data_IF_260903285493
#
_entry.id   IF_260903285493
#
_cell.length_a   1.000
_cell.length_b   1.000
_cell.length_c   1.000
_cell.angle_alpha   90.00
_cell.angle_beta   90.00
_cell.angle_gamma   90.00
#
_symmetry.space_group_name_H-M   'P 1'
#
loop_
_entity.id
_entity.type
_entity.pdbx_description
1 polymer ?
#
# COMPACT_ATOMS: atom_id res chain seq x y z
N UNK A 1 -2.28 -1.50 -24.05
CA UNK A 1 -1.47 -2.38 -24.90
C UNK A 1 -0.38 -2.83 -24.18
N UNK A 2 -0.01 -4.27 -23.62
CA UNK A 2 0.46 -5.26 -23.37
C UNK A 2 1.13 -5.07 -25.34
N UNK A 3 2.54 -4.88 -25.09
CA UNK A 3 3.30 -5.29 -26.31
C UNK A 3 4.27 -6.87 -26.31
N UNK A 4 4.00 -7.28 -27.59
CA UNK A 4 4.62 -8.44 -27.67
C UNK A 4 6.22 -7.91 -27.43
N UNK A 5 6.71 -7.45 -27.47
CA UNK A 5 8.42 -7.16 -27.11
C UNK A 5 8.44 -7.27 -25.39
N UNK A 6 7.04 -6.54 -24.94
CA UNK A 6 7.43 -6.14 -23.34
C UNK A 6 7.36 -7.80 -22.83
N UNK A 7 6.60 -8.68 -23.43
CA UNK A 7 5.86 -10.56 -23.16
C UNK A 7 7.26 -11.04 -23.30
N UNK A 8 8.25 -10.60 -24.41
CA UNK A 8 9.64 -11.61 -24.61
C UNK A 8 10.44 -11.08 -23.52
N UNK A 9 10.52 -9.22 -23.49
CA UNK A 9 11.36 -9.09 -22.22
C UNK A 9 11.36 -9.87 -20.91
N UNK A 10 10.18 -10.69 -20.32
CA UNK A 10 9.69 -11.01 -18.85
C UNK A 10 10.15 -12.23 -19.74
N UNK A 11 9.94 -13.33 -21.02
CA UNK A 11 10.44 -14.81 -21.14
C UNK A 11 11.81 -14.80 -20.80
N UNK A 12 13.00 -13.40 -21.43
CA UNK A 12 14.04 -13.78 -20.82
C UNK A 12 14.60 -13.40 -19.43
N UNK A 13 14.30 -12.50 -18.86
CA UNK A 13 14.64 -12.10 -17.99
C UNK A 13 13.73 -12.98 -16.60
N UNK A 14 12.86 -13.67 -16.72
CA UNK A 14 12.50 -14.49 -15.40
C UNK A 14 12.76 -16.00 -16.25
N UNK A 15 12.74 -16.72 -14.56
CA UNK A 15 12.81 -18.66 -15.37
C UNK A 15 11.08 -18.46 -15.47
N UNK A 16 11.18 -20.10 -15.98
CA UNK A 16 9.73 -20.81 -16.37
C UNK A 16 8.83 -20.43 -15.26
N UNK A 17 9.18 -20.57 -13.99
CA UNK A 17 8.18 -20.49 -12.83
C UNK A 17 8.80 -19.24 -11.92
N UNK A 18 7.77 -18.40 -11.80
CA UNK A 18 7.92 -17.73 -10.93
C UNK A 18 7.21 -17.86 -9.72
N UNK A 19 7.20 -16.39 -8.44
CA UNK A 19 6.77 -16.42 -7.25
C UNK A 19 6.08 -15.15 -7.04
N UNK A 20 5.06 -15.33 -6.39
CA UNK A 20 3.86 -14.64 -5.90
C UNK A 20 4.85 -13.33 -5.89
N UNK A 21 6.01 -12.79 -5.46
CA UNK A 21 6.64 -11.69 -5.51
C UNK A 21 6.69 -10.85 -6.55
N UNK A 22 7.01 -11.95 -7.70
CA UNK A 22 7.62 -11.97 -8.90
C UNK A 22 6.70 -11.32 -9.61
N UNK A 23 5.37 -11.86 -9.30
CA UNK A 23 4.37 -11.84 -10.38
C UNK A 23 3.81 -10.14 -10.44
N UNK A 24 3.62 -10.27 -8.95
CA UNK A 24 2.90 -8.86 -9.11
C UNK A 24 3.67 -7.55 -9.18
N UNK A 25 4.77 -7.37 -9.35
CA UNK A 25 5.47 -6.71 -9.95
C UNK A 25 5.69 -6.50 -11.40
N UNK A 26 5.69 -7.69 -12.18
CA UNK A 26 5.36 -7.89 -13.59
C UNK A 26 3.99 -7.34 -13.84
N UNK A 27 3.17 -7.64 -12.98
CA UNK A 27 1.59 -7.25 -13.80
C UNK A 27 1.27 -5.70 -12.97
N UNK A 28 2.30 -4.96 -12.72
CA UNK A 28 1.83 -3.96 -11.86
C UNK A 28 0.78 -3.64 -10.61
N UNK A 29 0.59 -4.64 -9.91
CA UNK A 29 -0.70 -4.71 -9.10
C UNK A 29 -0.09 -4.67 -7.55
N UNK A 30 -1.02 -4.66 -6.53
CA UNK A 30 -1.05 -4.50 -5.11
C UNK A 30 -0.66 -6.03 -4.99
N UNK A 31 0.24 -6.23 -4.29
CA UNK A 31 0.41 -8.12 -3.55
C UNK A 31 -1.11 -7.93 -3.04
N UNK A 32 -2.40 -7.49 -2.43
CA UNK A 32 -3.65 -8.26 -2.81
C UNK A 32 -4.29 -8.40 -3.32
N UNK A 33 -4.15 -7.56 -4.77
CA UNK A 33 -4.89 -7.78 -5.73
C UNK A 33 -4.15 -9.44 -6.74
N UNK A 34 -2.69 -9.18 -6.55
CA UNK A 34 -2.17 -10.73 -6.92
C UNK A 34 -2.10 -11.64 -5.85
N UNK A 35 -2.62 -11.66 -4.99
CA UNK A 35 -2.91 -13.06 -3.60
C UNK A 35 -4.23 -13.18 -4.63
N UNK A 36 -5.60 -12.34 -5.15
CA UNK A 36 -6.87 -12.35 -5.20
C UNK A 36 -6.99 -13.04 -6.78
N UNK A 37 -5.73 -13.12 -7.18
CA UNK A 37 -5.91 -13.62 -8.85
C UNK A 37 -6.04 -15.41 -8.67
N UNK A 38 -4.97 -15.26 -7.60
CA UNK A 38 -4.45 -16.44 -7.42
C UNK A 38 -5.02 -17.39 -6.96
N UNK A 39 -6.11 -16.87 -5.93
CA UNK A 39 -6.78 -17.75 -4.92
C UNK A 39 -8.26 -17.44 -5.80
N UNK A 40 -8.24 -17.04 -6.67
CA UNK A 40 -9.73 -17.05 -7.41
C UNK A 40 -9.64 -18.06 -8.62
N UNK A 41 -8.39 -18.70 -8.95
CA UNK A 41 -7.80 -19.11 -10.03
C UNK A 41 -7.98 -18.57 -11.37
N UNK A 42 -8.39 -17.51 -11.46
CA UNK A 42 -7.68 -16.30 -12.60
C UNK A 42 -6.83 -16.15 -12.71
N UNK A 43 -5.41 -16.90 -12.22
CA UNK A 43 -3.95 -16.90 -12.83
C UNK A 43 -3.94 -18.59 -12.20
N UNK A 44 -3.62 -19.20 -13.57
CA UNK A 44 -3.40 -20.86 -13.14
C UNK A 44 -1.80 -20.53 -12.08
N UNK A 45 -2.10 -21.54 -10.92
CA UNK A 45 -0.90 -21.71 -10.15
C UNK A 45 -0.93 -23.34 -9.30
N UNK A 46 0.60 -23.47 -9.02
CA UNK A 46 0.30 -24.33 -8.51
C UNK A 46 0.84 -24.10 -6.72
N UNK A 47 -0.21 -24.73 -6.00
CA UNK A 47 -0.15 -24.12 -4.60
C UNK A 47 -0.14 -25.19 -3.52
N UNK A 48 1.35 -24.57 -2.55
CA UNK A 48 1.41 -26.37 -1.53
C UNK A 48 1.13 -25.62 -0.70
N UNK A 49 0.23 -24.62 -0.44
CA UNK A 49 -0.73 -24.69 1.23
C UNK A 49 0.15 -23.85 2.26
N UNK A 50 1.85 -23.77 1.78
CA UNK A 50 2.65 -23.40 2.95
C UNK A 50 2.07 -21.86 2.96
N UNK A 51 2.26 -21.30 4.65
CA UNK A 51 2.48 -20.18 4.75
C UNK A 51 2.92 -18.70 3.69
N UNK A 52 4.30 -19.19 3.60
CA UNK A 52 5.34 -18.62 2.70
C UNK A 52 5.35 -19.57 1.65
N UNK A 53 6.04 -18.43 0.42
CA UNK A 53 6.58 -19.29 -0.80
C UNK A 53 5.46 -20.19 -1.16
N UNK A 54 4.29 -19.93 -1.06
CA UNK A 54 2.82 -20.60 -1.03
C UNK A 54 2.44 -21.06 -2.71
N UNK A 55 2.97 -19.67 -3.65
CA UNK A 55 2.48 -19.88 -5.07
C UNK A 55 3.35 -20.40 -6.21
N UNK A 56 3.31 -21.19 -7.15
CA UNK A 56 4.58 -21.63 -8.04
C UNK A 56 4.10 -21.20 -9.63
N UNK A 57 3.61 -20.23 -9.98
CA UNK A 57 3.39 -19.50 -11.42
C UNK A 57 3.52 -19.88 -12.65
N UNK A 58 3.37 -20.30 -13.81
CA UNK A 58 4.32 -20.28 -15.12
C UNK A 58 4.09 -18.51 -15.09
N UNK A 59 5.42 -18.63 -15.74
CA UNK A 59 5.89 -17.04 -16.45
C UNK A 59 4.93 -17.09 -17.96
N UNK A 60 4.71 -17.92 -18.62
CA UNK A 60 3.82 -18.22 -19.97
C UNK A 60 2.20 -17.58 -19.08
N UNK A 61 1.57 -18.11 -18.28
CA UNK A 61 0.01 -17.89 -17.46
C UNK A 61 0.58 -16.33 -16.81
N UNK A 62 1.34 -15.63 -16.52
CA UNK A 62 1.75 -14.15 -16.39
C UNK A 62 0.98 -13.47 -17.84
N UNK A 63 1.90 -13.96 -18.56
CA UNK A 63 2.21 -12.91 -19.71
C UNK A 63 0.51 -13.30 -20.61
N UNK A 64 -0.40 -14.68 -20.40
CA UNK A 64 -1.36 -14.81 -20.47
C UNK A 64 -2.43 -13.74 -20.07
N UNK A 65 -2.55 -13.90 -18.81
CA UNK A 65 -3.09 -12.79 -18.10
C UNK A 65 -3.08 -11.29 -17.90
N UNK A 66 -1.63 -10.78 -18.43
CA UNK A 66 -1.53 -9.76 -19.09
C UNK A 66 -2.32 -9.49 -20.10
N UNK A 67 -2.44 -10.03 -21.33
CA UNK A 67 -3.31 -10.03 -22.42
C UNK A 67 -4.24 -9.86 -22.17
N UNK A 68 -5.69 -10.90 -21.38
CA UNK A 68 -6.68 -10.71 -21.31
C UNK A 68 -7.08 -9.63 -19.88
N UNK A 69 -6.19 -9.13 -19.14
CA UNK A 69 -6.15 -7.73 -18.72
C UNK A 69 -6.34 -6.55 -19.25
N UNK A 70 -5.66 -6.50 -20.82
CA UNK A 70 -5.65 -5.54 -21.52
C UNK A 70 -7.08 -5.21 -21.94
N UNK A 71 -6.83 -6.29 -22.76
CA UNK A 71 -8.63 -6.85 -23.64
C UNK A 71 -9.81 -6.31 -22.93
N UNK A 72 -9.99 -7.17 -21.53
CA UNK A 72 -11.00 -7.44 -20.91
C UNK A 72 -10.84 -7.11 -19.04
N UNK A 73 -10.93 -6.14 -18.98
CA UNK A 73 -9.79 -5.43 -17.78
C UNK A 73 -11.10 -5.70 -16.54
N UNK A 74 -12.52 -6.10 -16.89
CA UNK A 74 -14.00 -5.83 -16.34
C UNK A 74 -14.12 -7.17 -15.21
N UNK A 75 -13.33 -8.84 -15.75
CA UNK A 75 -13.52 -9.67 -15.86
C UNK A 75 -11.82 -10.22 -14.31
N UNK A 76 -11.36 -8.82 -14.66
CA UNK A 76 -9.99 -9.17 -13.52
C UNK A 76 -10.42 -8.11 -12.28
N UNK A 77 -11.02 -7.37 -12.32
CA UNK A 77 -11.68 -6.80 -10.78
C UNK A 77 -12.27 -7.38 -9.63
N UNK A 78 -11.24 -7.41 -9.01
CA UNK A 78 -11.87 -7.71 -7.55
C UNK A 78 -13.46 -7.11 -7.40
N UNK A 79 -14.24 -7.73 -6.48
CA UNK A 79 -15.44 -8.10 -6.39
C UNK A 79 -15.18 -6.55 -5.25
N UNK A 80 -16.89 -5.89 -5.27
CA UNK A 80 -16.79 -4.92 -4.75
C UNK A 80 -16.70 -5.19 -3.09
N UNK A 81 -15.97 -3.61 -2.53
CA UNK A 81 -15.63 -4.05 -1.03
C UNK A 81 -14.50 -5.18 -0.65
N UNK A 82 -13.79 -5.69 -1.39
CA UNK A 82 -12.81 -6.87 -1.53
C UNK A 82 -11.10 -5.80 -1.13
N UNK A 83 -11.43 -5.07 -1.44
CA UNK A 83 -10.12 -3.92 -0.35
C UNK A 83 -10.54 -2.79 0.64
N UNK A 84 -11.70 -3.44 1.12
CA UNK A 84 -11.73 -2.39 2.79
C UNK A 84 -11.28 -3.41 3.70
N UNK A 85 -10.84 -2.60 4.34
CA UNK A 85 -10.26 -3.46 5.63
C UNK A 85 -10.99 -4.08 6.56
N UNK A 86 -10.75 -5.13 7.43
CA UNK A 86 -11.83 -5.21 8.43
C UNK A 86 -12.40 -4.18 9.39
N UNK A 87 -11.86 -3.05 9.33
CA UNK A 87 -12.67 -2.10 10.09
C UNK A 87 -13.33 -1.25 9.07
N UNK A 88 -13.77 -1.73 8.16
CA UNK A 88 -14.91 -0.35 6.82
C UNK A 88 -14.22 0.84 6.33
N UNK A 89 -15.01 1.50 5.78
CA UNK A 89 -14.39 2.70 5.30
C UNK A 89 -14.58 3.76 6.36
N UNK A 90 -14.19 3.29 7.51
CA UNK A 90 -14.25 4.49 8.70
C UNK A 90 -13.40 5.36 8.42
N UNK A 91 -13.19 6.09 7.20
CA UNK A 91 -12.33 7.77 7.01
C UNK A 91 -12.58 8.41 8.62
N UNK A 92 -10.98 8.56 9.34
CA UNK A 92 -10.82 9.30 9.93
C UNK A 92 -11.49 10.50 9.87
N UNK A 93 -12.33 11.06 10.69
CA UNK A 93 -13.04 12.56 10.47
C UNK A 93 -11.90 13.78 10.44
N UNK A 94 -12.04 14.37 9.14
CA UNK A 94 -11.48 15.33 8.83
C UNK A 94 -11.40 16.81 10.07
N UNK A 95 -10.51 17.38 10.30
CA UNK A 95 -10.30 17.80 11.25
C UNK A 95 -11.10 18.83 11.37
N UNK A 96 -11.71 19.53 10.36
CA UNK A 96 -13.12 20.47 10.78
C UNK A 96 -14.69 19.83 11.12
N UNK A 97 -14.46 18.34 10.51
CA UNK A 97 -15.23 17.60 11.09
C UNK A 97 -15.02 17.37 13.14
N UNK A 98 -13.89 17.59 13.45
CA UNK A 98 -13.18 17.09 14.89
C UNK A 98 -13.57 18.22 15.69
N UNK A 99 -12.66 19.53 14.78
CA UNK A 99 -12.74 20.92 16.21
C UNK A 99 -12.97 22.23 15.02
N UNK A 100 -13.74 22.80 16.15
CA UNK A 100 -14.78 23.73 16.12
C UNK A 100 -13.78 24.84 15.93
N UNK A 101 -14.08 26.00 15.34
CA UNK A 101 -13.08 27.33 15.64
C UNK A 101 -12.73 27.69 17.22
N UNK A 102 -13.73 27.46 18.17
CA UNK A 102 -13.34 27.83 19.31
C UNK A 102 -12.15 26.79 20.05
N UNK A 103 -12.69 24.99 19.54
CA UNK A 103 -11.11 24.44 20.00
C UNK A 103 -9.98 24.76 19.53
N UNK A 104 -10.05 25.53 18.09
CA UNK A 104 -8.65 26.06 17.96
C UNK A 104 -8.19 27.28 18.10
N UNK A 105 -9.45 27.77 18.60
CA UNK A 105 -8.66 29.11 19.69
C UNK A 105 -7.82 28.37 21.25
N UNK A 106 -8.56 27.72 21.72
CA UNK A 106 -8.43 27.45 23.25
C UNK A 106 -7.03 26.22 22.66
N UNK A 107 -6.72 25.40 21.99
CA UNK A 107 -5.74 24.74 21.42
C UNK A 107 -4.52 25.46 21.25
N UNK A 108 -4.60 26.94 20.65
CA UNK A 108 -3.60 27.49 20.30
C UNK A 108 -3.49 28.45 21.54
N UNK A 109 -3.86 29.11 22.24
CA UNK A 109 -3.66 29.61 23.83
C UNK A 109 -3.45 28.50 24.99
N UNK A 110 -3.72 27.13 25.06
CA UNK A 110 -2.74 25.87 25.34
C UNK A 110 -1.44 26.04 25.03
N UNK A 111 -1.20 25.73 23.71
CA UNK A 111 -0.10 25.48 23.38
C UNK A 111 0.81 27.08 23.63
N UNK A 112 0.47 28.25 23.61
CA UNK A 112 1.49 29.55 23.70
C UNK A 112 1.45 29.41 25.38
N UNK A 113 0.94 29.24 25.72
CA UNK A 113 1.07 28.92 27.63
C UNK A 113 2.69 27.28 27.93
N UNK A 114 1.95 26.36 26.84
CA UNK A 114 3.06 25.68 27.52
C UNK A 114 4.42 25.59 26.91
N UNK A 115 4.24 26.07 25.99
CA UNK A 115 5.63 26.27 24.69
C UNK A 115 6.05 28.08 25.07
N UNK A 116 6.11 28.68 26.05
CA UNK A 116 5.87 30.04 26.54
C UNK A 116 8.32 29.93 27.25
N UNK A 117 8.18 28.86 27.27
CA UNK A 117 9.59 28.84 27.91
C UNK A 117 10.47 28.16 26.75
N UNK A 118 10.12 27.69 25.87
CA UNK A 118 10.83 26.97 24.61
C UNK A 118 11.67 27.97 24.31
N UNK A 119 12.86 27.75 23.26
CA UNK A 119 12.74 28.54 22.43
C UNK A 119 12.17 28.18 21.05
N UNK A 120 12.17 29.43 20.37
CA UNK A 120 11.18 29.64 18.91
C UNK A 120 11.49 28.50 17.55
N UNK A 121 13.16 27.36 17.51
CA UNK A 121 13.52 27.09 16.99
C UNK A 121 13.63 25.79 18.45
N UNK A 122 13.03 24.71 18.29
CA UNK A 122 13.61 23.50 18.82
C UNK A 122 14.13 22.57 18.15
N UNK A 123 14.94 21.72 18.36
CA UNK A 123 15.88 20.76 17.77
C UNK A 123 15.01 19.07 18.01
N UNK A 124 15.15 18.19 17.03
CA UNK A 124 14.22 16.85 17.12
C UNK A 124 14.29 16.54 18.39
N UNK A 125 14.84 16.43 19.45
CA UNK A 125 15.30 16.36 20.65
C UNK A 125 14.47 16.50 21.48
N UNK A 126 14.27 18.49 21.22
CA UNK A 126 13.52 18.77 22.05
C UNK A 126 11.57 18.46 22.03
N UNK A 127 11.67 18.72 20.62
CA UNK A 127 10.27 18.37 19.90
C UNK A 127 10.10 17.06 20.66
N UNK A 128 10.24 16.03 20.08
CA UNK A 128 10.29 14.70 20.49
C UNK A 128 10.07 14.40 22.54
N UNK A 129 10.72 14.90 23.22
CA UNK A 129 10.74 14.99 24.48
C UNK A 129 9.66 16.01 24.81
N UNK A 130 8.82 17.19 23.98
CA UNK A 130 7.48 17.56 24.48
C UNK A 130 6.55 17.20 24.52
N UNK A 131 6.27 15.85 22.59
CA UNK A 131 5.13 15.12 22.26
C UNK A 131 5.32 13.89 22.95
N UNK A 132 6.44 13.33 23.09
CA UNK A 132 6.20 12.20 23.74
C UNK A 132 6.34 11.04 22.65
N UNK A 133 6.61 11.73 21.16
CA UNK A 133 7.06 10.75 19.98
C UNK A 133 8.44 10.56 20.05
N UNK A 134 8.99 9.51 19.43
CA UNK A 134 10.31 9.06 19.09
C UNK A 134 10.90 9.90 18.23
N UNK A 135 12.13 10.07 18.57
CA UNK A 135 13.71 10.89 17.78
C UNK A 135 12.82 10.92 15.83
N UNK A 136 13.52 9.28 15.83
CA UNK A 136 13.00 9.25 14.41
C UNK A 136 12.09 9.33 13.66
N UNK A 137 10.70 9.58 14.55
CA UNK A 137 9.42 9.69 13.92
C UNK A 137 9.37 11.53 13.57
N UNK A 138 9.77 12.30 14.47
CA UNK A 138 9.86 13.57 14.74
C UNK A 138 10.94 14.29 13.67
N UNK A 139 11.64 13.04 13.35
CA UNK A 139 12.69 13.62 12.43
C UNK A 139 11.88 13.50 10.61
N UNK A 140 10.95 12.71 10.98
CA UNK A 140 10.04 12.47 8.89
C UNK A 140 9.19 13.62 9.34
N UNK A 141 8.57 14.13 9.82
CA UNK A 141 7.97 15.65 9.96
C UNK A 141 8.37 16.59 8.93
N UNK A 142 9.89 16.73 8.95
CA UNK A 142 10.41 17.72 8.39
C UNK A 142 10.94 17.51 6.95
N UNK A 143 10.87 16.01 6.82
CA UNK A 143 11.52 15.84 5.71
C UNK A 143 10.49 15.54 4.17
#
# INVERSE_FOLDING_TARGET
>A
MITEKYCNEILQQYPEYITKDQMYRICHISKKTCLFLLESGLVPNIDNGKKTRRFKIKTVDVIQNLKDRDDYPELFKAPDGFYKGKGGDKKALSFDEVFTHEDLIRMRQYYERLLKNNPDVMSVEQVAQFTGYSKNWVSRWWR
#
